data_IF_252455256658
#
_entry.id   IF_252455256658
#
_cell.length_a   1.000
_cell.length_b   1.000
_cell.length_c   1.000
_cell.angle_alpha   90.00
_cell.angle_beta   90.00
_cell.angle_gamma   90.00
#
_symmetry.space_group_name_H-M   'P 1'
#
loop_
_entity.id
_entity.type
_entity.pdbx_description
1 polymer ?
#
# COMPACT_ATOMS: atom_id res chain seq x y z
N UNK A 1 6.08 -21.35 -16.43
CA UNK A 1 4.49 -20.92 -16.60
C UNK A 1 3.95 -18.93 -17.02
N UNK A 2 2.92 -19.27 -17.47
CA UNK A 2 2.30 -18.09 -18.34
C UNK A 2 1.30 -17.43 -17.12
N UNK A 3 1.90 -15.96 -16.78
CA UNK A 3 1.15 -15.45 -16.29
C UNK A 3 0.37 -14.01 -16.82
N UNK A 4 -0.55 -13.84 -16.58
CA UNK A 4 -1.35 -12.63 -16.89
C UNK A 4 -1.48 -12.21 -15.76
N UNK A 5 -1.50 -10.38 -15.48
CA UNK A 5 -1.61 -9.64 -14.65
C UNK A 5 -2.85 -8.32 -15.70
N UNK A 6 -3.94 -8.28 -15.19
CA UNK A 6 -5.11 -7.55 -15.77
C UNK A 6 -5.51 -6.75 -14.90
N UNK A 7 -5.41 -4.95 -15.16
CA UNK A 7 -5.92 -4.22 -14.36
C UNK A 7 -5.96 -2.58 -14.93
N UNK A 8 -6.53 -1.78 -14.41
CA UNK A 8 -6.88 -0.63 -15.32
C UNK A 8 -5.72 -0.12 -15.90
N UNK A 9 -4.49 0.49 -15.12
CA UNK A 9 -3.48 0.66 -16.15
C UNK A 9 -2.10 0.67 -15.06
N UNK A 10 -0.95 0.30 -16.14
CA UNK A 10 0.25 0.22 -15.95
C UNK A 10 0.77 1.47 -14.50
N UNK A 11 0.99 1.40 -13.66
CA UNK A 11 1.44 2.27 -12.95
C UNK A 11 2.94 1.85 -11.52
N UNK A 12 3.63 2.98 -11.19
CA UNK A 12 5.01 2.80 -10.39
C UNK A 12 5.05 1.68 -9.18
N UNK A 13 3.65 1.69 -8.66
CA UNK A 13 3.08 0.46 -8.17
C UNK A 13 3.33 -0.81 -8.05
N UNK A 14 2.98 -0.89 -9.94
CA UNK A 14 3.08 -2.20 -9.96
C UNK A 14 4.19 -2.76 -10.89
N UNK A 15 5.21 -1.66 -10.65
CA UNK A 15 6.28 -1.67 -11.77
C UNK A 15 7.29 -3.10 -11.52
N UNK A 16 7.80 -2.97 -9.98
CA UNK A 16 8.71 -3.72 -9.49
C UNK A 16 8.16 -5.17 -9.58
N UNK A 17 7.20 -5.37 -9.36
CA UNK A 17 6.26 -6.80 -8.91
C UNK A 17 6.50 -7.28 -10.50
N UNK A 18 5.80 -6.43 -11.26
CA UNK A 18 6.02 -6.95 -12.52
C UNK A 18 7.35 -7.09 -13.32
N UNK A 19 8.25 -6.37 -13.15
CA UNK A 19 9.58 -6.84 -13.59
C UNK A 19 10.11 -8.48 -12.61
N UNK A 20 9.56 -8.42 -11.93
CA UNK A 20 10.03 -9.34 -11.27
C UNK A 20 9.08 -10.89 -11.41
N UNK A 21 7.94 -10.81 -11.87
CA UNK A 21 7.19 -11.28 -12.59
C UNK A 21 7.92 -11.87 -14.09
N UNK A 22 8.14 -10.72 -15.02
CA UNK A 22 8.81 -11.15 -16.07
C UNK A 22 10.16 -11.87 -16.38
N UNK A 23 10.70 -11.44 -15.12
CA UNK A 23 12.07 -12.18 -14.71
C UNK A 23 11.99 -13.38 -14.48
N UNK A 24 11.22 -13.58 -13.23
CA UNK A 24 11.13 -14.96 -12.75
C UNK A 24 10.48 -15.95 -13.43
N UNK A 25 9.63 -15.45 -14.43
CA UNK A 25 8.53 -16.63 -15.91
C UNK A 25 9.41 -16.50 -17.10
N UNK A 26 10.68 -16.28 -17.01
CA UNK A 26 11.76 -16.21 -18.19
C UNK A 26 10.97 -15.83 -19.25
N UNK A 27 9.90 -14.70 -19.28
CA UNK A 27 9.38 -13.73 -20.22
C UNK A 27 7.93 -13.95 -20.48
N UNK A 28 7.64 -15.02 -19.63
CA UNK A 28 6.14 -15.67 -19.94
C UNK A 28 5.52 -15.02 -18.93
N UNK A 29 5.38 -13.54 -18.63
CA UNK A 29 4.34 -12.71 -17.96
C UNK A 29 3.85 -11.82 -19.20
N UNK A 30 2.94 -11.19 -18.92
CA UNK A 30 2.29 -9.86 -19.53
C UNK A 30 1.47 -9.36 -18.43
N UNK A 31 1.45 -8.01 -18.24
CA UNK A 31 0.50 -6.70 -17.97
C UNK A 31 -0.53 -6.56 -18.74
N UNK A 32 -1.85 -6.78 -18.81
CA UNK A 32 -2.51 -5.89 -19.63
C UNK A 32 -3.55 -4.98 -19.12
N UNK A 33 -3.31 -3.53 -19.43
CA UNK A 33 -3.71 -2.35 -19.06
C UNK A 33 -5.39 -2.29 -19.78
N UNK A 34 -6.35 -1.90 -19.20
CA UNK A 34 -7.89 -1.85 -20.04
C UNK A 34 -8.30 -0.36 -20.19
N UNK A 35 -7.77 0.66 -19.68
CA UNK A 35 -7.79 1.79 -19.90
C UNK A 35 -6.68 2.84 -19.65
N UNK A 36 -7.01 3.76 -20.60
CA UNK A 36 -5.49 5.13 -20.15
C UNK A 36 -5.32 5.51 -19.15
N UNK A 37 -3.95 5.78 -18.93
CA UNK A 37 -3.86 6.36 -17.33
C UNK A 37 -4.39 7.48 -17.32
N UNK A 38 -5.40 8.41 -16.50
CA UNK A 38 -5.78 9.60 -16.03
C UNK A 38 -4.84 10.53 -15.94
N UNK A 39 -4.83 11.85 -16.69
CA UNK A 39 -3.94 12.98 -16.89
C UNK A 39 -3.35 13.61 -15.40
N UNK A 40 -4.34 13.72 -14.84
CA UNK A 40 -4.12 14.25 -13.30
C UNK A 40 -3.11 13.04 -12.80
N UNK A 41 -2.97 12.25 -12.72
CA UNK A 41 -2.03 10.88 -11.94
C UNK A 41 -0.70 10.70 -12.81
N UNK A 42 -0.78 11.18 -13.91
CA UNK A 42 0.56 11.36 -15.12
C UNK A 42 1.36 12.48 -14.71
N UNK A 43 0.22 13.82 -14.56
CA UNK A 43 0.93 15.11 -13.79
C UNK A 43 1.84 14.42 -12.31
N UNK A 44 1.06 13.63 -11.75
CA UNK A 44 2.06 13.40 -10.14
C UNK A 44 2.77 12.44 -10.54
N UNK A 45 3.21 12.23 -11.57
CA UNK A 45 4.85 11.06 -11.83
C UNK A 45 4.13 9.67 -11.91
N UNK A 46 2.74 9.48 -11.83
CA UNK A 46 2.80 7.94 -11.68
C UNK A 46 2.90 7.04 -13.24
N UNK A 47 2.71 7.70 -14.20
CA UNK A 47 3.10 7.59 -15.78
C UNK A 47 4.49 6.66 -15.72
N UNK A 48 4.62 6.20 -16.66
CA UNK A 48 6.06 6.05 -17.61
C UNK A 48 6.15 6.38 -18.83
N UNK A 49 7.00 6.99 -18.77
CA UNK A 49 6.84 7.59 -20.50
C UNK A 49 6.97 6.48 -21.38
N UNK A 50 7.93 5.51 -21.32
CA UNK A 50 7.62 4.51 -22.09
C UNK A 50 7.19 3.31 -21.35
N UNK A 51 6.16 2.09 -22.12
CA UNK A 51 5.75 1.18 -21.38
C UNK A 51 6.99 -0.01 -21.72
N UNK A 52 7.18 -0.96 -20.49
CA UNK A 52 7.75 -2.19 -20.31
C UNK A 52 7.50 -2.84 -21.40
N UNK A 53 7.52 -4.00 -22.59
CA UNK A 53 7.90 -4.53 -23.46
C UNK A 53 6.61 -5.72 -23.26
N UNK A 54 6.37 -6.26 -22.00
CA UNK A 54 5.24 -6.64 -21.54
C UNK A 54 4.12 -6.35 -21.12
N UNK A 55 3.97 -5.26 -21.23
CA UNK A 55 2.71 -4.41 -21.18
C UNK A 55 1.89 -3.72 -22.51
N UNK A 56 0.69 -4.55 -22.09
CA UNK A 56 -0.14 -4.39 -23.22
C UNK A 56 -1.55 -3.86 -23.21
N UNK A 57 -1.46 -2.71 -24.19
CA UNK A 57 -3.12 -1.90 -23.84
C UNK A 57 -4.17 -2.06 -24.50
N UNK A 58 -4.84 -3.02 -24.20
CA UNK A 58 -6.34 -3.83 -24.68
C UNK A 58 -7.26 -2.54 -25.26
N UNK A 59 -6.82 -1.34 -25.00
CA UNK A 59 -7.92 -0.12 -25.49
C UNK A 59 -7.84 0.20 -26.75
N UNK A 60 -6.51 -0.32 -27.58
CA UNK A 60 -6.06 0.11 -28.25
C UNK A 60 -6.62 -0.05 -29.72
N UNK A 61 -6.93 -1.17 -30.18
CA UNK A 61 -7.72 -1.29 -31.12
C UNK A 61 -8.40 -2.66 -30.98
N UNK A 62 -9.02 -2.97 -31.94
CA UNK A 62 -9.93 -4.57 -32.03
C UNK A 62 -9.40 -5.61 -32.05
N UNK A 63 -8.39 -5.47 -32.77
CA UNK A 63 -7.52 -6.70 -32.89
C UNK A 63 -6.47 -7.39 -32.02
N UNK A 64 -5.78 -6.17 -31.07
CA UNK A 64 -5.47 -6.01 -29.83
C UNK A 64 -5.96 -6.36 -28.52
N UNK A 65 -6.92 -6.03 -28.65
CA UNK A 65 -8.68 -6.51 -27.38
C UNK A 65 -8.62 -7.92 -27.51
N UNK A 66 -8.47 -8.32 -28.64
CA UNK A 66 -9.31 -9.76 -29.10
C UNK A 66 -7.66 -10.51 -28.45
N UNK A 67 -6.23 -10.07 -29.05
CA UNK A 67 -4.85 -10.63 -28.37
C UNK A 67 -4.94 -10.71 -26.86
N UNK A 68 -5.14 -9.95 -26.61
CA UNK A 68 -5.13 -9.52 -24.86
C UNK A 68 -6.53 -10.64 -24.52
N UNK A 69 -7.83 -10.65 -24.89
CA UNK A 69 -8.40 -11.56 -24.31
C UNK A 69 -7.62 -13.38 -24.37
N UNK A 70 -7.21 -13.52 -25.83
CA UNK A 70 -6.85 -15.00 -26.11
C UNK A 70 -5.46 -14.98 -24.85
N UNK A 71 -5.25 -14.13 -24.95
CA UNK A 71 -3.86 -14.71 -23.46
C UNK A 71 -4.44 -14.94 -22.07
N UNK A 72 -5.61 -13.75 -21.90
CA UNK A 72 -6.03 -14.37 -20.58
C UNK A 72 -6.47 -15.69 -20.39
N UNK A 73 -7.16 -16.02 -21.47
CA UNK A 73 -7.83 -17.29 -21.64
C UNK A 73 -7.01 -18.69 -21.70
N UNK A 74 -6.03 -18.14 -22.05
CA UNK A 74 -4.73 -19.63 -22.17
C UNK A 74 -3.38 -19.66 -21.24
N UNK A 75 -3.45 -18.33 -20.11
CA UNK A 75 -2.64 -18.62 -19.93
C UNK A 75 -2.70 -19.47 -18.37
N UNK A 76 -1.78 -19.84 -17.69
CA UNK A 76 -1.90 -20.64 -16.77
C UNK A 76 -2.46 -20.30 -15.58
N UNK A 77 -2.37 -19.35 -15.02
CA UNK A 77 -2.85 -18.44 -14.06
C UNK A 77 -3.16 -16.54 -14.72
N UNK A 78 -4.13 -16.47 -14.21
CA UNK A 78 -4.51 -14.57 -14.34
C UNK A 78 -4.54 -13.65 -12.78
N UNK A 79 -3.92 -12.95 -12.84
CA UNK A 79 -4.32 -11.79 -11.57
C UNK A 79 -5.08 -11.10 -12.05
N UNK A 80 -6.24 -10.40 -11.76
CA UNK A 80 -7.24 -9.98 -12.12
C UNK A 80 -7.52 -8.57 -11.05
N UNK A 81 -6.74 -7.57 -10.98
CA UNK A 81 -7.02 -6.10 -10.10
C UNK A 81 -8.56 -5.59 -10.66
N UNK A 82 -8.03 -4.01 -10.74
CA UNK A 82 -9.20 -2.99 -11.34
C UNK A 82 -9.54 -3.30 -12.81
N UNK A 83 -9.81 -4.06 -13.16
CA UNK A 83 -10.53 -4.57 -14.61
C UNK A 83 -11.57 -4.90 -14.86
N UNK A 84 -12.38 -4.61 -16.26
CA UNK A 84 -13.81 -4.48 -16.54
C UNK A 84 -14.22 -6.12 -16.18
N UNK A 85 -15.53 -6.30 -15.91
CA UNK A 85 -15.36 -8.01 -15.78
C UNK A 85 -15.37 -9.06 -16.99
N UNK A 86 -16.13 -8.17 -18.05
CA UNK A 86 -16.08 -8.78 -19.19
C UNK A 86 -14.89 -9.47 -19.91
N UNK A 87 -13.57 -8.89 -19.17
CA UNK A 87 -12.27 -9.59 -20.21
C UNK A 87 -12.01 -10.42 -19.83
N UNK A 88 -12.28 -11.01 -18.19
CA UNK A 88 -11.95 -12.22 -17.80
C UNK A 88 -13.03 -12.84 -17.16
N UNK A 89 -14.13 -12.73 -17.67
CA UNK A 89 -15.57 -13.71 -17.53
C UNK A 89 -15.16 -14.80 -18.65
N UNK A 90 -15.23 -15.04 -19.42
CA UNK A 90 -14.81 -16.18 -19.75
C UNK A 90 -13.94 -17.13 -19.53
N UNK A 91 -12.50 -16.83 -18.60
CA UNK A 91 -12.11 -17.59 -17.99
C UNK A 91 -12.14 -18.15 -16.60
N UNK A 92 -13.33 -17.13 -15.79
CA UNK A 92 -13.90 -17.71 -15.21
C UNK A 92 -14.75 -18.56 -15.07
N UNK A 93 -15.48 -18.66 -16.20
CA UNK A 93 -16.41 -19.51 -16.81
C UNK A 93 -16.14 -21.01 -16.94
N UNK A 94 -14.81 -21.29 -17.50
CA UNK A 94 -14.29 -21.96 -18.08
C UNK A 94 -13.41 -22.70 -16.88
N UNK A 95 -13.69 -22.41 -15.89
CA UNK A 95 -12.80 -22.99 -13.90
C UNK A 95 -11.30 -23.17 -14.39
N UNK A 96 -10.66 -21.97 -15.24
CA UNK A 96 -9.54 -21.78 -15.12
C UNK A 96 -9.29 -21.19 -13.46
N UNK A 97 -7.85 -20.83 -13.44
CA UNK A 97 -7.53 -20.24 -12.51
C UNK A 97 -7.36 -18.83 -12.35
N UNK A 98 -8.08 -18.17 -11.26
CA UNK A 98 -7.90 -16.80 -11.73
C UNK A 98 -7.52 -15.92 -10.22
N UNK A 99 -7.00 -15.89 -9.63
CA UNK A 99 -6.66 -14.17 -8.26
C UNK A 99 -7.26 -12.96 -8.75
N UNK A 100 -8.07 -12.90 -8.07
CA UNK A 100 -8.67 -11.44 -7.80
C UNK A 100 -7.57 -10.46 -6.70
N UNK A 101 -7.34 -9.54 -7.55
CA UNK A 101 -6.48 -8.45 -6.38
C UNK A 101 -7.62 -7.13 -6.59
N UNK A 102 -7.39 -7.07 -4.72
CA UNK A 102 -8.63 -5.83 -4.34
C UNK A 102 -7.75 -5.27 -2.68
N UNK A 103 -8.08 -3.66 -2.55
CA UNK A 103 -7.69 -3.86 -1.54
C UNK A 103 -9.58 -3.78 -0.48
N UNK A 104 -9.54 -3.35 0.86
CA UNK A 104 -10.79 -3.56 1.57
C UNK A 104 -11.59 -2.74 0.45
N UNK A 105 -13.06 -3.11 0.17
CA UNK A 105 -14.28 -2.89 -0.23
C UNK A 105 -14.76 -1.60 1.02
N UNK A 106 -15.06 -1.91 2.19
CA UNK A 106 -16.13 -0.87 3.34
C UNK A 106 -15.19 -0.53 4.00
N UNK A 107 -15.07 0.83 3.16
CA UNK A 107 -14.12 1.98 3.92
C UNK A 107 -14.19 2.80 4.46
N UNK A 108 -15.92 2.56 4.66
CA UNK A 108 -16.85 3.89 5.95
C UNK A 108 -17.85 2.32 6.00
N UNK A 109 -18.72 2.84 7.26
CA UNK A 109 -19.96 2.37 7.58
C UNK A 109 -21.29 2.44 6.44
N UNK A 110 -20.98 3.78 5.58
CA UNK A 110 -21.90 3.78 4.36
C UNK A 110 -22.22 3.17 3.58
N UNK A 111 -21.39 2.35 3.22
CA UNK A 111 -20.60 1.58 2.22
C UNK A 111 -21.29 -0.10 2.47
N UNK A 112 -21.45 -0.05 3.87
CA UNK A 112 -22.27 -1.32 4.15
C UNK A 112 -23.91 -0.97 4.04
N UNK A 113 -24.42 -0.01 3.70
CA UNK A 113 -25.45 -0.43 2.61
C UNK A 113 -25.83 -0.95 1.50
N UNK A 114 -24.66 -0.27 0.62
CA UNK A 114 -24.12 -1.58 -0.80
C UNK A 114 -24.25 -2.75 -0.43
N UNK A 115 -23.99 -4.04 0.92
CA UNK A 115 -23.86 -5.25 0.96
C UNK A 115 -24.91 -5.71 0.22
N UNK A 116 -26.34 -5.94 0.16
CA UNK A 116 -27.27 -6.43 -0.93
C UNK A 116 -26.80 -6.58 -2.31
N UNK A 117 -26.14 -5.29 -2.84
CA UNK A 117 -26.12 -5.40 -4.13
C UNK A 117 -24.68 -5.89 -4.54
N UNK A 118 -23.84 -5.89 -3.40
CA UNK A 118 -22.45 -6.57 -3.60
C UNK A 118 -22.64 -7.99 -3.50
N UNK A 119 -23.34 -8.43 -2.51
CA UNK A 119 -23.36 -10.38 -2.38
C UNK A 119 -24.09 -10.50 -3.70
N UNK A 120 -25.02 -9.93 -4.85
CA UNK A 120 -25.71 -10.31 -5.23
C UNK A 120 -24.53 -10.24 -6.64
N UNK A 121 -23.73 -8.82 -6.49
CA UNK A 121 -22.48 -8.87 -7.69
C UNK A 121 -21.91 -9.65 -7.90
N UNK A 122 -20.73 -10.11 -6.47
CA UNK A 122 -19.96 -10.76 -6.32
C UNK A 122 -20.59 -12.61 -6.25
N UNK A 123 -21.27 -12.83 -5.98
CA UNK A 123 -21.35 -14.04 -6.46
C UNK A 123 -22.19 -13.99 -7.78
N UNK A 124 -22.53 -13.71 -8.79
CA UNK A 124 -22.77 -13.32 -9.93
C UNK A 124 -21.22 -13.51 -11.33
N UNK A 125 -20.59 -12.63 -10.08
CA UNK A 125 -18.79 -12.66 -11.10
C UNK A 125 -18.00 -13.80 -10.70
N UNK A 126 -18.29 -14.61 -9.41
CA UNK A 126 -17.12 -15.64 -8.95
C UNK A 126 -17.48 -16.75 -8.30
N UNK A 127 -19.02 -17.16 -7.99
CA UNK A 127 -19.56 -17.96 -7.57
C UNK A 127 -20.08 -18.88 -8.46
N UNK A 128 -20.20 -19.90 -8.77
CA UNK A 128 -19.68 -20.85 -7.89
C UNK A 128 -18.29 -21.09 -8.77
N UNK A 129 -17.75 -20.95 -8.73
CA UNK A 129 -16.48 -21.00 -9.55
C UNK A 129 -15.23 -21.12 -8.37
N UNK A 130 -14.98 -22.46 -8.43
CA UNK A 130 -13.76 -23.01 -7.66
C UNK A 130 -12.47 -22.63 -7.71
N UNK A 131 -12.30 -22.26 -9.18
CA UNK A 131 -10.71 -22.06 -8.60
C UNK A 131 -10.27 -20.72 -9.13
N UNK A 132 -11.61 -19.37 -8.62
CA UNK A 132 -11.14 -17.96 -7.99
C UNK A 132 -10.70 -17.48 -6.43
N UNK A 133 -9.73 -17.04 -6.23
CA UNK A 133 -9.42 -17.08 -5.05
C UNK A 133 -8.63 -15.45 -5.00
N UNK A 134 -8.78 -14.59 -3.92
CA UNK A 134 -8.51 -13.56 -3.83
C UNK A 134 -7.09 -12.92 -3.01
N UNK A 135 -6.15 -12.18 -3.36
CA UNK A 135 -5.26 -11.22 -3.54
C UNK A 135 -5.54 -10.41 -2.72
N UNK A 136 -5.05 -9.93 -1.13
CA UNK A 136 -5.68 -8.97 -0.09
C UNK A 136 -4.99 -7.82 -0.13
N UNK A 137 -5.17 -6.78 -0.48
CA UNK A 137 -3.82 -5.42 -0.72
C UNK A 137 -4.70 -4.48 0.57
N UNK A 138 -4.85 -5.49 1.52
CA UNK A 138 -5.43 -4.68 2.92
C UNK A 138 -5.71 -6.23 4.09
N UNK A 139 -5.03 -6.00 5.31
CA UNK A 139 -5.41 -6.88 5.70
C UNK A 139 -6.67 -6.75 6.67
N UNK A 140 -7.50 -5.97 6.33
CA UNK A 140 -9.04 -5.75 6.37
C UNK A 140 -9.85 -6.18 4.95
N UNK A 141 -9.35 -6.67 3.96
CA UNK A 141 -9.95 -7.10 2.46
C UNK A 141 -10.37 -8.29 3.02
N UNK A 142 -9.84 -9.45 3.46
CA UNK A 142 -10.43 -10.67 3.27
C UNK A 142 -12.08 -10.99 4.64
N UNK A 143 -12.06 -9.81 5.40
CA UNK A 143 -13.41 -9.78 6.46
C UNK A 143 -14.04 -9.09 5.80
N UNK A 144 -13.86 -8.01 4.82
CA UNK A 144 -14.92 -7.26 4.71
C UNK A 144 -15.38 -7.99 2.84
N UNK A 145 -14.56 -9.00 2.50
CA UNK A 145 -15.35 -9.72 1.03
C UNK A 145 -16.21 -11.00 1.96
N UNK A 146 -15.81 -11.56 3.21
CA UNK A 146 -16.12 -12.75 3.86
C UNK A 146 -17.85 -11.84 4.50
N UNK A 147 -17.72 -11.14 4.64
CA UNK A 147 -19.38 -10.22 4.86
C UNK A 147 -19.87 -10.43 3.59
N UNK A 148 -19.62 -10.43 2.59
CA UNK A 148 -20.42 -10.85 1.32
C UNK A 148 -20.57 -12.26 1.08
N UNK A 149 -20.14 -13.25 1.85
CA UNK A 149 -20.10 -14.45 1.64
C UNK A 149 -19.28 -14.92 0.64
N UNK A 150 -18.08 -14.27 0.17
CA UNK A 150 -17.37 -14.55 -1.03
C UNK A 150 -15.64 -14.95 -0.05
N UNK A 151 -15.18 -15.74 -0.90
CA UNK A 151 -13.40 -16.02 -0.83
C UNK A 151 -13.60 -16.36 0.40
N UNK A 152 -13.92 -17.25 1.43
CA UNK A 152 -14.36 -17.67 2.65
C UNK A 152 -13.01 -18.87 2.48
N UNK A 153 -11.80 -18.89 3.25
CA UNK A 153 -11.19 -19.95 3.22
C UNK A 153 -10.20 -19.89 1.40
N UNK A 154 -10.37 -18.75 0.53
CA UNK A 154 -9.50 -18.17 -0.66
C UNK A 154 -8.56 -17.12 -0.27
N UNK A 155 -8.46 -16.83 0.47
CA UNK A 155 -7.94 -15.28 0.74
C UNK A 155 -5.94 -15.55 0.94
N UNK A 156 -5.72 -14.34 0.24
CA UNK A 156 -3.94 -14.37 0.53
C UNK A 156 -4.03 -13.15 0.77
N UNK A 157 -2.52 -13.09 1.88
CA UNK A 157 -1.82 -11.90 2.20
C UNK A 157 -0.87 -11.04 1.14
N UNK A 158 -1.43 -10.42 0.51
CA UNK A 158 -1.08 -9.68 -0.38
C UNK A 158 -0.39 -8.22 -0.11
N UNK A 159 -0.06 -7.48 -1.30
CA UNK A 159 0.12 -5.80 -1.13
C UNK A 159 0.74 -4.96 -2.05
N UNK A 160 1.46 -4.34 -1.77
CA UNK A 160 1.70 -3.42 -2.94
C UNK A 160 3.77 -3.44 -2.55
N UNK A 161 4.06 -3.76 -3.71
CA UNK A 161 5.54 -4.01 -3.78
C UNK A 161 6.55 -2.89 -4.27
N UNK A 162 6.24 -1.67 -3.94
CA UNK A 162 7.29 -0.71 -4.45
C UNK A 162 9.31 -1.27 -4.95
N UNK A 163 9.60 -0.75 -5.51
CA UNK A 163 10.98 -0.57 -5.96
C UNK A 163 11.45 -0.71 -4.50
N UNK A 164 12.31 -1.08 -3.79
CA UNK A 164 13.28 -0.85 -3.35
C UNK A 164 14.72 -0.32 -3.22
N UNK A 165 14.79 0.73 -2.65
CA UNK A 165 16.10 0.83 -2.87
C UNK A 165 17.02 0.42 -1.79
N UNK A 166 18.28 0.67 -2.53
CA UNK A 166 19.38 -0.89 -1.32
C UNK A 166 20.16 0.56 -1.46
N UNK A 167 20.59 0.81 0.03
CA UNK A 167 21.80 1.21 0.56
C UNK A 167 23.48 0.78 0.73
N UNK A 168 24.48 1.24 0.28
CA UNK A 168 25.53 0.52 0.52
C UNK A 168 25.48 0.61 1.77
N UNK A 169 25.13 1.75 3.03
CA UNK A 169 25.60 1.73 4.44
C UNK A 169 24.31 2.39 5.04
N UNK A 170 23.76 1.48 5.23
CA UNK A 170 22.68 1.66 6.29
C UNK A 170 22.56 2.24 7.82
N UNK A 171 23.77 1.78 8.55
CA UNK A 171 23.98 2.32 10.07
C UNK A 171 23.92 3.90 9.69
N UNK A 172 25.23 3.99 8.48
CA UNK A 172 25.60 5.88 8.19
C UNK A 172 24.11 6.08 7.92
N UNK A 173 23.63 5.54 7.05
CA UNK A 173 22.20 6.55 6.74
C UNK A 173 21.03 6.72 8.09
N UNK A 174 21.32 5.63 8.90
CA UNK A 174 20.36 6.14 9.92
C UNK A 174 20.77 7.39 11.05
N UNK A 175 22.53 7.19 10.87
CA UNK A 175 23.22 8.05 11.72
C UNK A 175 23.04 9.52 11.30
N UNK A 176 23.42 9.47 10.05
CA UNK A 176 22.93 10.91 9.36
C UNK A 176 21.84 11.49 9.46
N UNK A 177 20.76 11.00 9.85
CA UNK A 177 19.59 11.53 10.17
C UNK A 177 19.24 12.90 10.70
N UNK A 178 18.53 13.75 10.68
CA UNK A 178 18.00 14.97 11.20
C UNK A 178 17.55 14.65 12.43
N UNK A 179 17.97 15.22 14.07
CA UNK A 179 17.91 14.71 14.58
C UNK A 179 16.02 15.28 15.54
N UNK A 180 15.54 14.30 16.17
CA UNK A 180 13.93 14.75 16.55
C UNK A 180 13.02 14.99 14.97
N UNK A 181 13.88 14.56 14.09
CA UNK A 181 13.26 15.22 12.94
C UNK A 181 11.56 13.91 12.74
N UNK A 182 10.46 14.50 12.65
CA UNK A 182 9.03 13.66 12.37
C UNK A 182 8.57 14.42 10.80
N UNK A 183 8.31 13.47 10.18
CA UNK A 183 7.36 13.43 8.46
C UNK A 183 6.52 12.88 9.03
N UNK A 184 5.45 13.42 7.75
CA UNK A 184 4.16 13.13 7.63
C UNK A 184 4.15 13.73 6.01
N UNK A 185 3.70 12.53 5.13
CA UNK A 185 3.18 12.62 3.60
C UNK A 185 1.69 12.03 3.15
N UNK A 186 1.04 13.05 2.57
CA UNK A 186 -0.50 12.59 2.26
C UNK A 186 -0.78 13.31 1.66
N UNK A 187 -1.92 13.68 1.17
CA UNK A 187 -2.74 14.72 0.52
C UNK A 187 -3.66 15.22 1.70
N UNK A 188 -3.47 16.40 1.87
CA UNK A 188 -4.12 17.15 3.18
C UNK A 188 -5.77 17.17 2.98
N UNK A 189 -6.42 15.90 3.06
CA UNK A 189 -8.13 15.29 2.93
C UNK A 189 -8.38 15.06 4.69
N UNK A 190 -9.58 14.57 4.87
CA UNK A 190 -9.73 14.94 6.52
C UNK A 190 -9.52 13.30 6.61
N UNK A 191 -9.73 12.05 5.75
CA UNK A 191 -8.94 10.57 6.31
C UNK A 191 -8.17 10.17 6.49
N UNK A 192 -6.72 10.99 6.01
CA UNK A 192 -5.38 11.21 6.02
C UNK A 192 -4.90 11.90 7.72
N UNK A 193 -6.13 12.93 7.91
CA UNK A 193 -6.27 13.46 9.54
C UNK A 193 -4.23 14.14 9.59
N UNK A 194 -4.10 15.38 8.95
CA UNK A 194 -3.33 15.98 9.01
C UNK A 194 -3.41 16.40 10.15
N UNK A 195 -4.69 17.21 10.68
CA UNK A 195 -4.84 17.49 12.37
C UNK A 195 -4.20 16.52 13.16
N UNK A 196 -4.33 15.77 13.24
CA UNK A 196 -4.07 14.91 14.35
C UNK A 196 -2.09 15.06 14.35
N UNK A 197 -1.65 15.03 13.58
CA UNK A 197 -0.28 15.46 13.38
C UNK A 197 0.09 17.01 14.15
N UNK A 198 -0.73 17.94 13.72
CA UNK A 198 -0.55 19.34 14.26
C UNK A 198 -0.47 19.00 16.12
N UNK A 199 -1.99 18.78 16.64
CA UNK A 199 -2.25 18.12 18.19
C UNK A 199 -0.91 17.36 18.71
N UNK A 200 -0.68 16.52 17.94
CA UNK A 200 0.79 15.61 18.46
C UNK A 200 1.31 16.71 18.70
N UNK A 201 2.02 17.65 17.61
CA UNK A 201 3.09 18.68 17.76
C UNK A 201 3.16 19.97 18.81
N UNK A 202 2.09 20.19 19.43
CA UNK A 202 1.15 21.14 19.94
C UNK A 202 1.47 20.46 21.88
N UNK A 203 0.93 18.55 21.55
CA UNK A 203 1.27 18.30 22.80
C UNK A 203 2.97 17.93 23.54
N UNK A 204 4.34 17.81 22.11
CA UNK A 204 5.34 17.83 22.24
C UNK A 204 5.90 18.88 22.98
N UNK A 205 5.87 20.25 21.99
CA UNK A 205 6.13 21.41 22.97
C UNK A 205 5.74 21.75 23.97
N UNK A 206 4.73 21.42 24.12
CA UNK A 206 4.09 21.31 25.75
C UNK A 206 5.04 20.84 27.26
N UNK A 207 4.84 19.86 26.38
CA UNK A 207 5.60 18.74 27.49
C UNK A 207 7.43 19.09 27.30
N UNK A 208 7.97 20.24 26.51
CA UNK A 208 9.44 20.75 26.27
C UNK A 208 9.70 19.64 25.48
N UNK A 209 9.85 19.13 24.35
CA UNK A 209 10.24 18.58 23.38
C UNK A 209 11.08 19.81 21.82
N UNK A 210 11.86 19.44 21.89
CA UNK A 210 12.48 19.82 20.88
C UNK A 210 12.75 19.17 19.52
N UNK A 211 12.01 19.36 18.91
CA UNK A 211 11.24 18.30 17.26
C UNK A 211 11.62 19.68 16.11
N UNK A 212 11.50 18.55 15.17
CA UNK A 212 10.95 19.42 13.50
C UNK A 212 9.74 18.26 13.02
N UNK A 213 8.75 18.98 13.18
CA UNK A 213 7.48 18.51 12.28
C UNK A 213 7.37 18.91 10.46
N UNK A 214 7.80 18.03 9.74
CA UNK A 214 7.64 18.54 8.15
C UNK A 214 6.29 17.44 7.65
N UNK A 215 5.17 18.37 6.96
CA UNK A 215 4.05 18.19 6.04
C UNK A 215 4.51 18.12 4.95
N UNK A 216 4.77 16.91 3.96
CA UNK A 216 4.62 17.05 2.52
C UNK A 216 3.44 16.77 1.99
N UNK A 217 2.31 17.77 1.26
CA UNK A 217 1.45 17.40 0.85
C UNK A 217 0.70 18.47 0.38
N UNK A 218 -0.40 18.75 -0.67
CA UNK A 218 -1.24 19.54 -0.53
C UNK A 218 -2.83 19.03 -0.44
N UNK A 219 -3.92 19.90 -0.40
CA UNK A 219 -5.17 19.46 -0.27
C UNK A 219 -6.47 20.00 -0.07
N UNK A 220 -7.48 19.56 0.74
CA UNK A 220 -8.53 20.55 0.41
C UNK A 220 -8.39 21.34 2.18
N UNK A 221 -7.38 20.63 2.98
CA UNK A 221 -7.32 21.03 4.22
C UNK A 221 -6.25 21.95 4.25
N UNK A 222 -5.42 22.59 3.89
CA UNK A 222 -4.36 23.17 3.72
C UNK A 222 -4.55 24.70 4.32
N UNK A 223 -5.57 24.79 4.31
CA UNK A 223 -5.86 26.48 5.17
C UNK A 223 -5.84 26.19 6.69
N UNK A 224 -7.12 24.77 6.82
CA UNK A 224 -7.02 25.14 7.75
C UNK A 224 -6.09 24.22 8.64
N UNK A 225 -5.10 23.53 8.35
CA UNK A 225 -3.48 23.21 8.85
C UNK A 225 -2.67 24.18 8.82
N UNK A 226 -3.06 25.03 7.65
CA UNK A 226 -1.91 26.67 8.88
C UNK A 226 -2.73 27.90 9.67
N UNK A 227 -3.91 27.52 9.36
CA UNK A 227 -5.03 28.22 10.39
C UNK A 227 -4.20 27.08 11.99
N UNK A 228 -4.28 26.20 12.15
CA UNK A 228 -4.27 25.22 13.20
C UNK A 228 -2.78 25.81 13.94
N UNK A 229 -1.50 25.73 12.59
CA UNK A 229 -0.45 26.16 12.92
C UNK A 229 -0.12 27.08 13.62
N UNK A 230 -0.87 28.14 13.34
CA UNK A 230 -0.75 29.77 13.88
C UNK A 230 -1.36 30.10 15.12
N UNK A 231 -2.41 29.01 14.86
CA UNK A 231 -3.10 29.17 16.06
C UNK A 231 -2.38 28.52 17.60
N UNK A 232 -2.11 27.56 17.30
CA UNK A 232 -1.29 26.91 18.21
C UNK A 232 0.37 27.38 18.72
N UNK A 233 0.66 28.27 17.76
CA UNK A 233 1.90 28.88 17.82
C UNK A 233 2.78 27.71 17.69
N UNK A 234 3.17 26.97 16.37
CA UNK A 234 3.95 25.94 16.49
C UNK A 234 5.21 26.11 15.18
N UNK A 235 5.33 27.80 14.52
CA UNK A 235 5.69 28.10 13.19
C UNK A 235 7.02 27.79 13.47
N UNK A 236 7.68 27.41 14.31
CA UNK A 236 9.08 27.22 15.08
C UNK A 236 9.21 25.72 15.13
N UNK A 237 8.39 25.40 14.97
CA UNK A 237 8.66 23.35 14.96
C UNK A 237 7.80 23.05 13.73
N UNK A 238 6.53 23.59 13.54
CA UNK A 238 6.36 22.74 12.49
C UNK A 238 5.98 23.52 10.93
N UNK A 239 6.53 22.79 9.66
CA UNK A 239 6.68 23.61 8.14
C UNK A 239 5.38 22.95 7.44
N UNK A 240 4.93 23.43 6.62
CA UNK A 240 4.49 22.73 5.21
C UNK A 240 5.30 23.02 4.35
N UNK A 241 5.80 22.14 3.53
CA UNK A 241 6.48 22.26 2.32
C UNK A 241 5.62 21.85 0.95
N UNK A 242 4.29 21.75 0.94
CA UNK A 242 3.90 21.66 -0.30
C UNK A 242 3.93 20.47 -1.16
N UNK A 243 3.38 20.04 -2.04
CA UNK A 243 3.41 18.78 -2.78
C UNK A 243 5.16 18.71 -3.67
N UNK A 244 5.28 17.27 -3.18
CA UNK A 244 7.02 17.36 -3.54
C UNK A 244 6.88 16.26 -5.16
N UNK A 245 7.79 15.95 -5.93
CA UNK A 245 8.13 14.84 -6.75
C UNK A 245 8.41 13.79 -5.61
N UNK A 246 8.18 12.74 -6.23
CA UNK A 246 8.75 11.30 -5.50
C UNK A 246 10.23 10.85 -4.73
N UNK A 247 10.93 11.54 -5.79
CA UNK A 247 12.39 11.25 -5.20
C UNK A 247 12.59 12.05 -4.15
N UNK A 248 12.14 13.59 -4.18
CA UNK A 248 12.00 14.58 -3.34
C UNK A 248 11.92 14.35 -1.86
N UNK A 249 10.27 13.37 -2.00
CA UNK A 249 9.86 12.68 -0.84
C UNK A 249 10.42 11.83 -0.16
N UNK A 250 11.48 11.26 -0.85
CA UNK A 250 12.50 9.85 -0.78
C UNK A 250 13.34 10.38 0.16
N UNK A 251 14.28 11.22 -0.32
CA UNK A 251 14.92 12.47 0.15
C UNK A 251 14.86 12.77 1.75
N UNK A 252 13.19 13.65 1.92
CA UNK A 252 13.10 14.16 3.46
C UNK A 252 12.70 12.25 4.10
N UNK A 253 12.28 10.94 3.82
CA UNK A 253 12.07 10.04 4.31
C UNK A 253 13.66 9.90 4.63
N UNK A 254 14.93 10.00 3.75
CA UNK A 254 16.00 9.39 4.87
C UNK A 254 16.41 10.02 5.32
N UNK A 255 16.36 11.56 5.18
CA UNK A 255 16.59 12.25 6.60
C UNK A 255 15.96 12.77 7.84
N UNK A 256 14.33 12.03 7.74
CA UNK A 256 14.02 11.96 9.25
C UNK A 256 13.84 10.94 9.49
N UNK A 257 14.07 10.86 11.34
CA UNK A 257 13.93 10.34 12.19
C UNK A 257 12.67 9.16 12.33
N UNK A 258 11.52 9.60 12.36
CA UNK A 258 10.30 9.28 12.48
C UNK A 258 9.58 9.79 11.78
N UNK A 259 8.15 8.27 11.24
CA UNK A 259 7.18 9.09 10.30
C UNK A 259 6.13 8.68 10.55
N UNK A 260 5.48 9.68 10.74
CA UNK A 260 3.81 9.63 11.35
C UNK A 260 2.69 8.91 10.36
N UNK A 261 2.05 7.86 9.81
CA UNK A 261 0.94 7.78 9.09
C UNK A 261 -0.51 7.42 10.13
N UNK A 262 -1.03 8.76 9.98
CA UNK A 262 -2.61 9.20 10.63
C UNK A 262 -3.62 8.58 9.90
N UNK A 263 -3.90 8.15 8.71
CA UNK A 263 -5.07 7.41 8.10
C UNK A 263 -5.26 6.64 8.85
N UNK A 264 -7.03 7.10 8.31
CA UNK A 264 -8.37 6.28 9.08
C UNK A 264 -8.32 4.88 8.54
N UNK A 265 -9.89 4.19 8.36
CA UNK A 265 -9.83 2.87 7.86
C UNK A 265 -10.08 3.03 6.28
N UNK A 266 -10.66 4.63 5.98
CA UNK A 266 -10.25 4.65 4.51
C UNK A 266 -9.41 4.53 3.37
N UNK A 267 -8.29 4.39 4.42
CA UNK A 267 -6.51 3.80 3.95
C UNK A 267 -6.43 2.61 3.23
N UNK A 268 -6.68 2.21 2.06
CA UNK A 268 -6.32 1.00 1.02
C UNK A 268 -5.69 0.41 1.79
N UNK A 269 -4.27 0.90 1.14
CA UNK A 269 -2.91 0.01 1.45
C UNK A 269 -1.98 1.24 2.50
N UNK A 270 -1.92 2.19 1.31
CA UNK A 270 -0.82 3.49 1.78
C UNK A 270 0.65 2.92 1.39
N UNK A 271 0.62 3.16 0.05
CA UNK A 271 2.25 2.51 0.27
C UNK A 271 3.35 3.32 0.50
N UNK A 272 3.02 4.81 1.14
CA UNK A 272 4.03 5.72 1.70
C UNK A 272 4.99 4.70 2.85
N UNK A 273 3.63 4.26 3.23
CA UNK A 273 4.71 3.13 4.40
C UNK A 273 5.75 1.97 3.92
N UNK A 274 5.68 1.34 2.87
CA UNK A 274 6.91 0.76 2.05
C UNK A 274 7.84 1.33 2.06
N UNK A 275 7.51 2.61 1.68
CA UNK A 275 8.63 3.98 1.28
C UNK A 275 9.11 4.25 2.42
N UNK A 276 8.83 4.94 3.16
CA UNK A 276 9.18 5.53 4.58
C UNK A 276 10.07 4.23 5.51
N UNK A 277 9.35 2.81 5.65
CA UNK A 277 10.06 1.40 6.20
C UNK A 277 11.88 1.45 5.37
N UNK A 278 11.55 1.43 4.39
CA UNK A 278 12.30 1.30 2.91
C UNK A 278 13.84 2.44 3.55
N UNK A 279 13.16 3.87 3.99
CA UNK A 279 14.18 5.01 4.04
C UNK A 279 14.72 4.98 5.15
N UNK A 280 14.60 3.91 6.47
CA UNK A 280 14.83 3.77 7.63
C UNK A 280 14.42 4.73 8.61
N UNK A 281 13.01 4.92 8.38
CA UNK A 281 11.99 5.97 9.24
C UNK A 281 11.66 4.92 10.51
N UNK A 282 11.71 5.30 11.82
CA UNK A 282 11.48 4.55 12.65
C UNK A 282 9.41 5.13 12.55
N UNK A 283 8.77 4.34 12.09
CA UNK A 283 7.10 4.34 12.12
C UNK A 283 6.09 4.59 13.04
N UNK A 284 5.37 5.40 13.15
CA UNK A 284 4.17 5.81 14.20
C UNK A 284 2.86 4.92 13.20
N UNK A 285 2.82 4.78 12.95
CA UNK A 285 1.15 4.06 11.96
C UNK A 285 -0.35 4.18 12.81
N UNK A 286 -1.33 4.20 12.39
CA UNK A 286 -2.25 4.23 12.60
C UNK A 286 -2.75 2.64 12.57
N UNK A 287 -3.26 1.54 13.07
CA UNK A 287 -3.76 0.81 13.00
C UNK A 287 -4.80 0.24 12.14
N UNK A 288 -5.60 1.47 12.05
CA UNK A 288 -6.70 1.52 10.99
C UNK A 288 -6.32 1.33 9.81
N UNK A 289 -4.64 1.40 9.30
CA UNK A 289 -4.59 1.37 7.73
C UNK A 289 -4.30 0.09 7.04
N UNK A 290 -4.55 0.12 5.98
CA UNK A 290 -5.08 -1.66 5.58
C UNK A 290 -3.57 -2.15 5.54
N UNK A 291 -2.31 -1.64 5.04
CA UNK A 291 -0.99 -2.27 5.21
C UNK A 291 -0.17 -2.48 6.42
N UNK A 292 -0.55 -1.41 7.60
CA UNK A 292 0.19 -1.76 9.00
C UNK A 292 -0.28 -2.95 9.67
N UNK A 293 -0.89 -3.67 9.93
CA UNK A 293 -1.25 -5.11 10.29
C UNK A 293 -0.22 -6.39 9.17
N UNK A 294 0.02 -6.29 8.51
CA UNK A 294 1.15 -6.81 7.65
C UNK A 294 2.37 -6.37 7.66
N UNK A 295 2.64 -5.13 7.69
CA UNK A 295 3.73 -4.97 7.91
C UNK A 295 4.80 -4.72 9.33
N UNK A 296 4.02 -4.21 9.84
CA UNK A 296 4.31 -3.39 11.32
C UNK A 296 4.49 -4.80 11.97
N UNK A 297 5.11 -5.28 13.06
CA UNK A 297 4.93 -5.73 14.41
C UNK A 297 5.66 -4.48 15.49
N UNK A 298 4.86 -4.57 16.17
CA UNK A 298 4.32 -3.27 17.12
C UNK A 298 5.57 -3.51 18.38
N UNK A 299 6.47 -2.39 18.38
CA UNK A 299 7.62 -2.51 19.15
C UNK A 299 9.01 -3.18 18.94
N UNK A 300 9.13 -3.64 17.27
CA UNK A 300 10.09 -4.13 16.54
C UNK A 300 10.73 -3.10 15.50
N UNK A 301 9.78 -2.89 14.71
CA UNK A 301 10.27 -2.72 13.31
C UNK A 301 9.27 -1.03 12.95
N UNK A 302 8.39 -0.93 14.17
CA UNK A 302 7.45 0.34 13.97
C UNK A 302 6.61 0.32 15.50
N UNK A 303 5.63 1.16 15.41
CA UNK A 303 4.69 1.28 16.09
C UNK A 303 3.16 1.19 15.65
N UNK A 304 2.56 0.48 16.07
CA UNK A 304 1.32 1.01 15.73
C UNK A 304 0.15 1.63 17.18
N UNK A 305 -0.70 2.63 17.03
CA UNK A 305 -1.84 3.03 17.82
C UNK A 305 -2.85 3.44 17.18
N UNK A 306 -3.90 3.11 18.21
CA UNK A 306 -5.16 3.21 18.51
C UNK A 306 -6.28 4.34 17.12
N UNK A 307 -6.32 4.22 16.45
CA UNK A 307 -7.35 5.01 15.49
C UNK A 307 -7.93 6.31 16.58
N UNK A 308 -7.65 7.51 16.19
CA UNK A 308 -8.44 8.38 16.88
C UNK A 308 -7.66 8.56 18.42
N UNK A 309 -6.94 7.91 18.43
CA UNK A 309 -6.31 8.03 20.36
C UNK A 309 -5.25 8.69 19.98
N UNK A 310 -5.28 9.98 20.66
CA UNK A 310 -4.20 11.02 20.81
C UNK A 310 -3.23 10.51 22.05
N UNK A 311 -3.82 10.01 22.88
CA UNK A 311 -2.49 9.77 24.12
C UNK A 311 -1.47 8.53 23.77
N UNK A 312 -2.34 7.67 22.70
CA UNK A 312 -1.50 6.44 22.37
C UNK A 312 -0.23 6.77 21.09
N UNK A 313 -1.28 7.84 20.28
CA UNK A 313 -0.14 8.71 19.33
C UNK A 313 1.42 9.00 19.82
N UNK A 314 0.26 9.99 20.82
CA UNK A 314 1.76 11.14 21.78
C UNK A 314 3.03 9.89 22.52
N UNK A 315 2.01 9.16 23.33
CA UNK A 315 3.08 8.08 23.96
C UNK A 315 4.19 7.17 23.14
N UNK A 316 3.82 7.03 21.69
CA UNK A 316 4.41 6.44 21.11
C UNK A 316 5.42 7.12 20.53
N UNK A 317 5.24 8.35 19.79
CA UNK A 317 6.27 9.74 19.72
C UNK A 317 7.39 9.96 20.64
N UNK A 318 6.51 10.09 21.87
CA UNK A 318 7.48 10.18 22.72
C UNK A 318 8.59 9.90 23.03
N UNK A 319 7.88 8.04 23.35
CA UNK A 319 9.43 6.82 23.41
C UNK A 319 10.07 7.21 22.44
N UNK A 320 9.70 7.40 21.41
CA UNK A 320 10.96 7.50 20.23
C UNK A 320 11.89 8.79 20.42
N UNK A 321 11.48 9.73 20.61
CA UNK A 321 12.29 10.50 21.43
C UNK A 321 13.36 10.52 22.03
N UNK A 322 12.89 9.78 23.25
CA UNK A 322 13.25 9.69 24.33
C UNK A 322 14.57 8.59 24.74
N UNK A 323 14.10 7.50 23.24
CA UNK A 323 14.81 6.57 23.02
C UNK A 323 15.50 6.29 22.13
N UNK A 324 16.73 7.00 21.75
CA UNK A 324 17.22 7.14 20.39
C UNK A 324 18.04 5.72 19.42
N UNK A 325 18.30 5.11 20.68
CA UNK A 325 18.92 3.55 20.78
C UNK A 325 18.00 2.73 20.39
N UNK A 326 16.75 2.40 20.85
CA UNK A 326 15.56 1.78 20.29
C UNK A 326 14.87 2.13 18.74
N UNK A 327 14.67 3.70 18.75
CA UNK A 327 14.50 4.20 17.66
C UNK A 327 15.62 3.62 16.04
N UNK A 328 16.60 3.71 16.14
CA UNK A 328 17.70 3.37 15.42
C UNK A 328 17.59 1.86 15.16
N UNK A 329 17.51 1.16 16.26
CA UNK A 329 17.22 -0.57 15.72
C UNK A 329 16.14 -0.93 14.92
N UNK A 330 14.60 -0.18 15.62
CA UNK A 330 13.67 0.13 14.71
C UNK A 330 13.53 0.10 13.85
N UNK A 331 14.33 1.21 13.17
CA UNK A 331 14.77 1.76 11.91
C UNK A 331 15.17 0.81 11.13
N UNK A 332 15.90 0.04 11.22
CA UNK A 332 17.11 -0.60 11.06
C UNK A 332 15.96 -2.16 10.55
N UNK A 333 15.43 -2.40 11.31
CA UNK A 333 14.32 -3.30 11.37
C UNK A 333 13.08 -2.98 10.37
N UNK A 334 12.74 -1.62 10.40
CA UNK A 334 11.89 -1.20 9.38
C UNK A 334 12.38 -1.26 7.77
N UNK A 335 13.97 -1.21 7.51
CA UNK A 335 14.39 -1.43 6.49
C UNK A 335 14.43 -3.03 5.82
N UNK A 336 15.23 -3.54 6.96
CA UNK A 336 15.29 -5.34 6.68
C UNK A 336 13.93 -5.88 6.40
N UNK A 337 12.58 -5.90 6.99
CA UNK A 337 11.39 -5.88 6.73
C UNK A 337 10.97 -5.75 4.99
N UNK A 338 11.89 -4.44 4.28
CA UNK A 338 11.34 -4.08 3.02
C UNK A 338 12.08 -4.75 2.57
N UNK A 339 13.49 -5.12 2.45
CA UNK A 339 14.38 -4.90 1.83
C UNK A 339 14.92 -6.52 1.84
N UNK A 340 14.53 -7.82 2.76
CA UNK A 340 14.41 -9.30 2.99
C UNK A 340 13.26 -9.85 2.92
N UNK A 341 12.29 -9.14 3.29
CA UNK A 341 10.46 -10.28 3.58
C UNK A 341 9.41 -9.31 2.60
N UNK A 342 9.01 -8.27 2.87
CA UNK A 342 8.56 -7.75 1.71
C UNK A 342 8.67 -7.26 0.61
N UNK A 343 8.96 -7.71 -0.33
CA UNK A 343 9.58 -7.06 -2.06
C UNK A 343 8.59 -7.95 -3.21
N UNK A 344 9.15 -7.47 -3.43
CA UNK A 344 8.52 -7.86 -5.32
C UNK A 344 9.24 -9.72 -5.39
N UNK A 345 10.35 -9.70 -5.27
CA UNK A 345 11.21 -10.86 -5.49
C UNK A 345 10.60 -11.78 -4.63
N UNK A 346 10.49 -11.61 -3.39
CA UNK A 346 10.28 -12.89 -2.78
C UNK A 346 8.39 -12.96 -2.85
N UNK A 347 7.75 -11.91 -3.00
CA UNK A 347 6.20 -12.29 -3.24
C UNK A 347 6.32 -12.80 -4.97
N UNK A 348 6.75 -12.65 -5.78
CA UNK A 348 6.42 -13.10 -7.38
C UNK A 348 7.09 -15.05 -6.49
N UNK A 349 7.96 -15.18 -6.16
CA UNK A 349 8.77 -16.47 -5.99
C UNK A 349 7.43 -17.10 -4.95
N UNK A 350 6.89 -16.74 -4.09
CA UNK A 350 5.87 -17.09 -3.59
C UNK A 350 4.62 -17.63 -3.83
N UNK A 351 4.53 -16.52 -4.91
CA UNK A 351 3.18 -16.83 -5.70
C UNK A 351 3.45 -17.79 -6.71
N UNK A 352 4.41 -18.01 -7.23
CA UNK A 352 4.89 -18.77 -8.38
C UNK A 352 4.96 -20.06 -7.60
N UNK A 353 5.83 -20.26 -6.71
CA UNK A 353 5.32 -21.90 -5.95
C UNK A 353 4.39 -22.25 -5.60
N UNK A 354 3.29 -21.11 -5.05
CA UNK A 354 1.95 -21.65 -4.53
C UNK A 354 1.13 -22.38 -5.64
N UNK A 355 1.26 -21.37 -6.77
CA UNK A 355 0.45 -21.90 -8.05
C UNK A 355 0.85 -23.36 -8.62
N UNK A 356 2.33 -23.97 -8.77
CA UNK A 356 3.30 -24.76 -9.13
C UNK A 356 2.60 -25.49 -7.93
N UNK A 357 2.63 -25.84 -6.89
CA UNK A 357 2.64 -26.87 -5.83
C UNK A 357 1.04 -27.17 -5.76
N UNK A 358 0.07 -26.80 -6.12
CA UNK A 358 -1.62 -26.53 -5.84
C UNK A 358 -1.45 -26.48 -4.13
N UNK A 359 -0.47 -25.89 -3.55
CA UNK A 359 -0.65 -25.70 -1.84
C UNK A 359 -1.67 -24.76 -2.12
N UNK A 360 -2.59 -24.26 -2.43
CA UNK A 360 -3.44 -23.63 -2.12
C UNK A 360 -4.52 -23.36 -1.01
N UNK A 361 -4.43 -24.62 -0.32
CA UNK A 361 -4.85 -24.99 1.06
C UNK A 361 -4.47 -24.38 2.29
N UNK A 362 -2.88 -24.28 2.30
CA UNK A 362 -1.76 -23.89 3.35
C UNK A 362 -0.99 -22.37 3.59
N UNK A 363 -1.31 -21.21 2.33
CA UNK A 363 -0.91 -19.94 2.11
C UNK A 363 -2.23 -19.32 2.90
N UNK A 364 -2.89 -19.73 3.44
CA UNK A 364 -4.44 -18.74 4.36
C UNK A 364 -3.35 -18.41 5.39
N UNK A 365 -2.30 -17.39 5.12
CA UNK A 365 -2.05 -16.74 6.43
C UNK A 365 -3.55 -16.13 7.08
N UNK A 366 -4.00 -15.84 7.94
CA UNK A 366 -5.04 -15.43 8.44
C UNK A 366 -5.11 -14.38 8.47
N UNK A 367 -5.92 -13.55 6.99
CA UNK A 367 -6.15 -12.20 7.23
C UNK A 367 -7.70 -11.65 8.23
N UNK A 368 -7.29 -12.19 8.92
CA UNK A 368 -8.32 -12.21 10.44
C UNK A 368 -7.46 -11.40 11.69
N UNK A 369 -7.18 -9.80 11.85
CA UNK A 369 -7.61 -10.07 12.93
C UNK A 369 -8.90 -9.47 13.53
N UNK A 370 -8.73 -10.47 14.72
CA UNK A 370 -9.87 -10.62 15.14
C UNK A 370 -9.77 -9.30 16.26
N UNK A 371 -10.42 -8.20 16.07
CA UNK A 371 -10.66 -6.91 17.34
C UNK A 371 -11.89 -7.15 18.38
#
# INVERSE_FOLDING_TARGET
MKVVFVSNYYNHHQSAISEEFFKQTNGQYRFIQTEPMEEERRNMGWGQNVLPSFVMESYKDKETYRRCVDLINNADVVIAGSAPEKIIRKRIRSGKLVFRYSERIYKNKKKLLQLPLRFIKYHFDNYPYKNVYMLCASAYAARDYAITGMFKGKTFKWGYFPAIKKYDDIEKLIDDKTPASILWVARLIEWKHPDASIRLAKRLKQAGYKFKLSLIGNGKLDNKIRDMIKVEKLEDCVQMLGSMKPEEVRRYMEQSEIFLFTSDFNEGWGAVLNESMNSTCAVVASHAIGSVPFLINDGENGFTYKNGDEDDLFNKVKFLLDNPEKRKEMSLNAYKTMAETWNAENAVKNFLNTVEKNERKSIAAPCGIEY
#
